data_IF_039401585974
#
_entry.id   IF_039401585974
#
_cell.length_a   1.000
_cell.length_b   1.000
_cell.length_c   1.000
_cell.angle_alpha   90.00
_cell.angle_beta   90.00
_cell.angle_gamma   90.00
#
_symmetry.space_group_name_H-M   'P 1'
#
loop_
_entity.id
_entity.type
_entity.pdbx_description
1 polymer ?
#
# COMPACT_ATOMS: atom_id res chain seq x y z
N UNK A 1 -9.48 6.30 6.64
CA UNK A 1 -8.96 7.87 5.27
C UNK A 1 -7.33 7.38 5.30
N UNK A 2 -6.23 6.57 4.96
CA UNK A 2 -4.83 6.62 5.37
C UNK A 2 -4.41 5.75 4.20
N UNK A 3 -3.57 6.67 2.35
CA UNK A 3 -3.14 6.07 1.88
C UNK A 3 -2.13 4.86 2.25
N UNK A 4 -1.12 5.12 3.17
CA UNK A 4 0.06 4.93 3.92
C UNK A 4 -0.39 3.29 4.64
N UNK A 5 -1.82 2.98 5.08
CA UNK A 5 -2.22 1.70 5.42
C UNK A 5 -2.55 1.20 4.42
N UNK A 6 -2.91 1.45 3.34
CA UNK A 6 -3.01 0.91 2.16
C UNK A 6 -2.41 0.21 1.78
N UNK A 7 -1.23 1.21 1.36
CA UNK A 7 0.29 0.59 0.97
C UNK A 7 0.80 -0.63 1.70
N UNK A 8 1.28 -0.20 3.10
CA UNK A 8 1.21 -1.41 4.27
C UNK A 8 0.65 -2.44 4.31
N UNK A 9 -0.87 -2.93 3.96
CA UNK A 9 -1.63 -3.81 3.81
C UNK A 9 -1.31 -4.46 2.46
N UNK A 10 -0.90 -3.84 1.33
CA UNK A 10 -0.58 -4.82 0.17
C UNK A 10 1.06 -5.51 0.51
N UNK A 11 1.70 -4.38 0.52
CA UNK A 11 3.15 -5.13 1.26
C UNK A 11 3.39 -5.84 2.32
N UNK A 12 2.14 -6.12 3.07
CA UNK A 12 2.52 -7.52 4.19
C UNK A 12 1.67 -8.28 3.63
N UNK A 13 0.92 -8.02 2.73
CA UNK A 13 0.65 -9.01 1.51
C UNK A 13 1.25 -10.11 1.01
N UNK A 14 2.37 -9.21 0.26
CA UNK A 14 3.20 -9.55 -0.46
C UNK A 14 4.72 -10.67 0.38
N UNK A 15 4.98 -9.71 1.31
CA UNK A 15 5.67 -10.52 2.30
C UNK A 15 5.38 -11.81 2.53
N UNK A 16 4.22 -12.05 3.22
CA UNK A 16 3.64 -13.16 3.85
C UNK A 16 3.37 -14.21 2.88
N UNK A 17 3.50 -13.75 1.37
CA UNK A 17 3.81 -15.04 0.84
C UNK A 17 5.07 -15.77 0.19
N UNK A 18 6.05 -15.12 0.64
CA UNK A 18 7.56 -15.47 0.26
C UNK A 18 7.97 -15.46 1.69
N UNK A 19 8.46 -17.32 1.98
CA UNK A 19 8.96 -18.11 3.21
C UNK A 19 10.66 -16.78 2.83
N UNK A 20 10.87 -17.15 4.35
CA UNK A 20 12.39 -16.23 4.01
C UNK A 20 13.37 -17.11 4.71
N UNK A 21 14.09 -17.24 2.68
CA UNK A 21 15.60 -18.06 2.92
C UNK A 21 16.70 -17.27 4.04
N UNK A 22 17.13 -18.75 4.53
CA UNK A 22 17.91 -18.29 5.55
C UNK A 22 18.80 -17.07 5.26
N UNK A 23 19.14 -16.60 4.33
CA UNK A 23 20.33 -15.64 4.00
C UNK A 23 19.53 -14.33 3.86
N UNK A 24 18.38 -14.56 3.13
CA UNK A 24 17.87 -12.88 2.67
C UNK A 24 17.69 -12.40 4.41
N UNK A 25 18.34 -10.75 4.27
CA UNK A 25 17.30 -9.84 5.20
C UNK A 25 16.10 -9.12 4.81
N UNK A 26 15.52 -8.96 5.71
CA UNK A 26 14.29 -9.11 5.68
C UNK A 26 13.71 -7.38 5.55
N UNK A 27 15.30 -6.22 5.62
CA UNK A 27 15.18 -4.89 4.81
C UNK A 27 14.89 -5.30 3.51
N UNK A 28 15.82 -6.44 2.70
CA UNK A 28 15.76 -6.26 1.07
C UNK A 28 14.38 -6.62 1.01
N UNK A 29 13.69 -7.65 1.40
CA UNK A 29 12.47 -8.20 0.99
C UNK A 29 11.32 -6.94 0.99
N UNK A 30 11.68 -6.08 1.96
CA UNK A 30 10.73 -5.03 2.61
C UNK A 30 10.56 -4.27 1.22
N UNK A 31 12.05 -4.07 0.99
CA UNK A 31 12.35 -2.62 0.00
C UNK A 31 11.79 -3.46 -1.75
N UNK A 32 12.35 -4.52 -1.62
CA UNK A 32 11.91 -5.44 -3.57
C UNK A 32 10.10 -5.42 -3.40
N UNK A 33 9.59 -5.91 -2.13
CA UNK A 33 8.25 -5.65 -2.20
C UNK A 33 7.52 -4.24 -2.09
N UNK A 34 8.33 -3.29 -1.70
CA UNK A 34 7.39 -1.66 -2.02
C UNK A 34 8.04 -1.47 -3.76
N UNK A 35 9.44 -1.48 -4.10
CA UNK A 35 9.33 -1.50 -5.45
C UNK A 35 8.44 -2.15 -6.57
N UNK A 36 8.34 -3.19 -6.44
CA UNK A 36 7.40 -4.17 -7.22
C UNK A 36 5.65 -3.57 -7.15
N UNK A 37 5.28 -2.86 -6.72
CA UNK A 37 4.47 -2.39 -6.34
C UNK A 37 4.59 -0.91 -7.62
N UNK A 38 3.43 -1.32 -8.90
CA UNK A 38 3.21 0.00 -9.83
C UNK A 38 2.71 0.99 -9.29
N UNK A 39 3.32 2.21 -9.79
CA UNK A 39 3.21 3.73 -9.78
C UNK A 39 1.86 3.94 -9.76
N UNK A 40 1.05 2.94 -10.54
CA UNK A 40 -0.50 3.24 -10.72
C UNK A 40 -1.43 2.63 -9.32
N UNK A 41 -0.73 1.65 -8.66
CA UNK A 41 -1.82 1.87 -7.32
C UNK A 41 -1.29 3.02 -6.30
N UNK A 42 -0.21 3.76 -6.33
CA UNK A 42 -0.06 4.45 -5.43
C UNK A 42 -1.00 6.28 -5.89
N UNK A 43 -1.36 6.21 -7.10
CA UNK A 43 -2.32 7.21 -7.70
C UNK A 43 -3.33 6.52 -7.31
N UNK A 44 -4.02 5.47 -7.45
CA UNK A 44 -5.11 4.91 -7.14
C UNK A 44 -5.35 5.05 -5.75
N UNK A 45 -4.27 5.11 -4.95
CA UNK A 45 -4.70 5.44 -3.14
C UNK A 45 -4.84 6.87 -3.09
N UNK A 46 -4.13 7.23 -3.38
CA UNK A 46 -4.34 9.31 -3.52
C UNK A 46 -5.81 9.15 -4.25
N UNK A 47 -6.74 8.98 -5.23
CA UNK A 47 -7.63 9.10 -5.80
C UNK A 47 -8.92 8.55 -5.17
N UNK A 48 -8.58 7.52 -4.65
CA UNK A 48 -9.51 6.75 -3.71
C UNK A 48 -9.68 7.56 -2.71
N UNK A 49 -8.25 8.31 -2.04
CA UNK A 49 -8.62 9.29 -0.72
C UNK A 49 -9.44 10.24 -1.02
N UNK A 50 -8.85 11.18 -2.12
CA UNK A 50 -9.31 11.93 -2.50
C UNK A 50 -11.30 12.35 -2.75
N UNK A 51 -11.67 11.17 -3.77
CA UNK A 51 -13.13 10.83 -3.51
C UNK A 51 -13.82 10.37 -2.18
N UNK A 52 -13.03 9.85 -1.13
CA UNK A 52 -13.75 9.83 0.06
C UNK A 52 -14.02 11.10 0.66
N UNK A 53 -13.09 12.37 0.51
CA UNK A 53 -13.01 13.48 1.18
C UNK A 53 -13.92 13.62 0.82
N UNK A 54 -14.51 14.22 -0.90
CA UNK A 54 -15.30 14.49 -1.28
C UNK A 54 -16.37 14.22 -0.87
N UNK A 55 -16.88 12.58 -0.77
CA UNK A 55 -17.89 12.07 -0.27
C UNK A 55 -18.17 12.53 1.47
N UNK A 56 -17.44 12.37 1.94
CA UNK A 56 -17.59 12.95 3.17
C UNK A 56 -17.82 14.58 3.41
N UNK A 57 -17.59 15.29 2.70
CA UNK A 57 -18.17 16.17 2.11
C UNK A 57 -19.54 16.74 2.06
N UNK A 58 -19.89 15.90 0.96
CA UNK A 58 -21.38 15.99 0.22
C UNK A 58 -22.18 15.14 1.42
N UNK A 59 -21.88 14.18 2.44
CA UNK A 59 -22.48 13.70 3.09
C UNK A 59 -22.75 14.52 4.30
N UNK A 60 -22.31 15.81 4.63
CA UNK A 60 -22.63 16.58 5.97
C UNK A 60 -23.78 17.69 5.18
N UNK A 61 -24.25 17.70 4.67
CA UNK A 61 -25.36 18.50 4.24
C UNK A 61 -26.66 17.75 3.71
#
# INVERSE_FOLDING_TARGET
LNPIERFWAIVKGRLKCHKLLTEERMSERIAEACNAIPVENLYNFASHSKRQIINCYKTSF
#
